data_IF_353509701967
#
_entry.id   IF_353509701967
#
_cell.length_a   1.000
_cell.length_b   1.000
_cell.length_c   1.000
_cell.angle_alpha   90.00
_cell.angle_beta   90.00
_cell.angle_gamma   90.00
#
_symmetry.space_group_name_H-M   'P 1'
#
loop_
_entity.id
_entity.type
_entity.pdbx_description
1 polymer ?
#
# COMPACT_ATOMS: atom_id res chain seq x y z
N UNK A 1 -20.09 -1.57 -28.64
CA UNK A 1 -18.74 -2.10 -28.09
C UNK A 1 -19.68 -2.50 -26.95
N UNK A 2 -18.85 -3.80 -26.09
CA UNK A 2 -18.74 -4.13 -24.49
C UNK A 2 -18.78 -2.76 -23.34
N UNK A 3 -20.08 -3.31 -22.70
CA UNK A 3 -20.16 -2.19 -21.71
C UNK A 3 -19.53 -2.40 -20.38
N UNK A 4 -18.63 -3.41 -20.09
CA UNK A 4 -17.42 -4.07 -19.41
C UNK A 4 -16.14 -4.68 -20.04
N UNK A 5 -15.29 -4.21 -19.35
CA UNK A 5 -13.80 -4.77 -19.91
C UNK A 5 -13.26 -5.55 -18.41
N UNK A 6 -12.79 -6.53 -18.73
CA UNK A 6 -12.00 -7.47 -17.37
C UNK A 6 -10.50 -6.91 -18.15
N UNK A 7 -9.39 -6.35 -17.32
CA UNK A 7 -8.04 -5.69 -17.62
C UNK A 7 -7.10 -6.37 -16.34
N UNK A 8 -5.89 -6.27 -16.69
CA UNK A 8 -4.68 -5.95 -16.03
C UNK A 8 -3.87 -4.92 -16.24
N UNK A 9 -4.34 -4.50 -14.59
CA UNK A 9 -3.09 -3.08 -15.20
C UNK A 9 -2.18 -3.27 -13.58
N UNK A 10 -0.92 -2.79 -14.35
CA UNK A 10 0.60 -2.58 -13.25
C UNK A 10 0.06 -2.04 -12.36
N UNK A 11 0.38 -2.65 -11.23
CA UNK A 11 0.35 -1.60 -9.68
C UNK A 11 0.67 -0.46 -9.62
N UNK A 12 2.25 -0.13 -9.96
CA UNK A 12 2.53 1.22 -10.14
C UNK A 12 2.09 2.05 -10.82
N UNK A 13 1.28 1.54 -11.90
CA UNK A 13 0.60 2.68 -13.09
C UNK A 13 -0.51 3.20 -12.90
N UNK A 14 -1.62 2.56 -12.02
CA UNK A 14 -2.54 2.41 -11.09
C UNK A 14 -2.56 3.52 -9.92
N UNK A 15 -1.35 3.07 -9.33
CA UNK A 15 -1.03 4.30 -7.97
C UNK A 15 -0.37 5.19 -8.68
N UNK A 16 0.16 5.45 -9.50
CA UNK A 16 0.96 6.53 -10.58
C UNK A 16 -0.17 7.52 -10.55
N UNK A 17 -1.26 7.15 -11.46
CA UNK A 17 -2.63 7.87 -11.85
C UNK A 17 -3.25 8.55 -10.94
N UNK A 18 -3.54 7.59 -9.93
CA UNK A 18 -4.27 8.64 -8.23
C UNK A 18 -3.17 9.18 -7.98
N UNK A 19 -2.29 9.49 -7.61
CA UNK A 19 -1.08 10.22 -7.40
C UNK A 19 -1.07 11.71 -8.22
N UNK A 20 -0.95 11.38 -9.77
CA UNK A 20 -0.88 12.21 -10.51
C UNK A 20 -2.93 12.85 -10.43
N UNK A 21 -3.89 11.81 -10.04
CA UNK A 21 -5.17 13.06 -9.79
C UNK A 21 -5.20 12.41 -11.31
N UNK A 22 -5.61 11.51 -11.85
CA UNK A 22 -6.06 10.85 -13.07
C UNK A 22 -7.25 9.63 -12.77
N UNK A 23 -6.80 9.17 -11.25
CA UNK A 23 -7.83 8.50 -11.10
C UNK A 23 -8.14 9.02 -9.44
N UNK A 24 -9.90 8.97 -9.47
CA UNK A 24 -9.93 10.12 -8.17
C UNK A 24 -10.93 8.57 -7.31
N UNK A 25 -11.87 9.34 -6.14
CA UNK A 25 -12.90 8.59 -5.38
C UNK A 25 -13.84 9.48 -5.68
N UNK A 26 -14.75 8.89 -5.66
CA UNK A 26 -16.43 9.85 -5.85
C UNK A 26 -16.51 10.22 -4.15
N UNK A 27 -16.95 11.04 -4.01
CA UNK A 27 -17.51 11.89 -2.60
C UNK A 27 -18.42 11.08 -1.91
N UNK A 28 -19.50 10.09 -3.00
CA UNK A 28 -20.43 9.17 -2.32
C UNK A 28 -19.92 8.21 -1.28
N UNK A 29 -18.83 7.83 -1.96
CA UNK A 29 -18.36 6.83 -0.79
C UNK A 29 -17.79 7.03 0.46
N UNK A 30 -18.05 6.12 1.33
CA UNK A 30 -17.25 6.11 2.77
C UNK A 30 -15.78 6.71 2.72
N UNK A 31 -15.49 7.23 4.07
CA UNK A 31 -14.25 7.49 4.23
C UNK A 31 -13.49 6.38 4.55
N UNK A 32 -11.65 6.61 4.49
CA UNK A 32 -11.04 5.29 4.85
C UNK A 32 -11.53 5.07 6.02
N UNK A 33 -11.70 3.69 6.02
CA UNK A 33 -11.60 2.86 7.41
C UNK A 33 -10.86 1.60 8.00
N UNK A 34 -9.64 1.40 7.11
CA UNK A 34 -8.78 0.46 7.37
C UNK A 34 -8.16 0.54 8.76
N UNK A 35 -8.00 -0.26 9.72
CA UNK A 35 -6.56 -0.21 10.62
C UNK A 35 -4.98 -0.42 10.49
N UNK A 36 -4.42 -0.33 11.66
CA UNK A 36 -2.29 -1.28 10.75
C UNK A 36 -2.67 -2.57 10.20
N UNK A 37 -3.06 -3.07 11.31
CA UNK A 37 -3.72 -4.97 10.97
C UNK A 37 -4.07 -5.22 9.32
N UNK A 38 -5.45 -4.29 9.11
CA UNK A 38 -5.95 -4.89 7.43
C UNK A 38 -4.68 -4.18 6.12
N UNK A 39 -3.89 -2.92 6.59
CA UNK A 39 -2.80 -2.54 6.08
C UNK A 39 -1.86 -3.56 5.65
N UNK A 40 -1.60 -3.77 7.20
CA UNK A 40 -0.36 -4.93 6.90
C UNK A 40 -0.82 -6.70 6.43
N UNK A 41 -1.65 -6.76 6.52
CA UNK A 41 -2.02 -8.00 5.78
C UNK A 41 -2.23 -7.86 4.52
N UNK A 42 -2.64 -6.69 3.89
CA UNK A 42 -2.67 -6.48 1.80
C UNK A 42 -1.42 -6.61 1.98
N UNK A 43 -0.22 -5.71 2.52
CA UNK A 43 1.35 -5.93 2.04
C UNK A 43 1.59 -6.93 2.10
N UNK A 44 1.28 -8.14 2.65
CA UNK A 44 1.56 -9.69 2.82
C UNK A 44 1.28 -9.97 1.98
N UNK A 45 -0.04 -10.04 1.87
CA UNK A 45 -0.40 -11.03 0.47
C UNK A 45 -0.35 -11.02 -0.78
N UNK A 46 -0.33 -9.06 -1.23
CA UNK A 46 1.13 -8.85 -2.58
C UNK A 46 2.50 -9.60 -2.34
N UNK A 47 2.72 -9.44 -1.27
CA UNK A 47 4.52 -10.16 -1.28
C UNK A 47 4.33 -11.89 -1.49
N UNK A 48 3.06 -11.70 -0.86
CA UNK A 48 2.98 -13.53 -1.79
C UNK A 48 2.45 -13.78 -2.82
N UNK A 49 2.84 -12.71 -3.48
CA UNK A 49 1.86 -12.43 -4.60
C UNK A 49 0.76 -13.71 -4.82
N UNK A 50 -0.34 -13.02 -3.57
CA UNK A 50 -1.96 -13.77 -3.67
C UNK A 50 -2.53 -12.72 -4.59
N UNK A 51 -3.76 -13.08 -4.85
CA UNK A 51 -4.60 -12.03 -5.70
C UNK A 51 -5.28 -11.53 -4.44
N UNK A 52 -5.30 -10.05 -4.29
CA UNK A 52 -6.12 -9.31 -3.47
C UNK A 52 -7.05 -9.05 -4.16
N UNK A 53 -7.97 -9.21 -4.97
CA UNK A 53 -9.18 -9.35 -5.74
C UNK A 53 -8.93 -8.28 -6.91
N UNK A 54 -10.26 -7.72 -7.40
CA UNK A 54 -10.57 -7.16 -8.49
C UNK A 54 -10.48 -5.37 -8.08
N UNK A 55 -10.68 -4.54 -8.72
CA UNK A 55 -10.91 -3.40 -8.71
C UNK A 55 -11.88 -2.77 -10.18
N UNK A 56 -12.83 -1.89 -9.09
CA UNK A 56 -13.67 -1.70 -10.31
C UNK A 56 -13.61 -0.11 -10.40
N UNK A 57 -13.57 0.27 -11.97
CA UNK A 57 -13.14 1.80 -12.06
C UNK A 57 -14.32 2.44 -13.14
N UNK A 58 -14.91 3.18 -13.27
CA UNK A 58 -15.57 4.21 -14.31
C UNK A 58 -15.21 5.29 -15.16
N UNK A 59 -15.35 5.09 -16.53
CA UNK A 59 -14.05 6.28 -17.00
C UNK A 59 -15.56 7.41 -16.92
N UNK A 60 -14.63 8.37 -16.78
CA UNK A 60 -15.35 10.16 -16.33
C UNK A 60 -15.77 10.51 -18.45
N UNK A 61 -16.25 11.50 -18.35
CA UNK A 61 -16.59 12.72 -19.40
C UNK A 61 -17.44 12.33 -20.31
N UNK A 62 -18.61 11.01 -19.28
CA UNK A 62 -20.33 11.04 -19.83
C UNK A 62 -21.30 11.78 -19.11
N UNK A 63 -22.43 11.53 -19.13
CA UNK A 63 -23.54 11.87 -18.93
C UNK A 63 -23.64 12.14 -17.28
N UNK A 64 -22.90 11.30 -16.56
CA UNK A 64 -22.95 11.15 -15.33
C UNK A 64 -21.88 11.82 -14.42
N UNK A 65 -21.83 13.02 -14.11
CA UNK A 65 -20.88 13.60 -12.76
C UNK A 65 -21.37 13.52 -11.62
N UNK A 66 -20.20 13.51 -10.91
CA UNK A 66 -20.03 12.63 -9.36
C UNK A 66 -19.47 14.10 -9.04
N UNK A 67 -19.09 14.55 -7.91
CA UNK A 67 -18.52 15.09 -7.13
C UNK A 67 -17.32 14.04 -6.59
N UNK A 68 -16.00 14.50 -6.83
CA UNK A 68 -14.76 13.66 -6.69
C UNK A 68 -14.22 14.36 -5.49
N UNK A 69 -13.33 13.60 -4.94
CA UNK A 69 -12.38 14.27 -3.93
C UNK A 69 -11.11 13.06 -3.75
N UNK A 70 -9.91 13.63 -3.82
CA UNK A 70 -8.38 13.15 -3.69
C UNK A 70 -8.39 11.41 -2.88
N UNK A 71 -8.13 10.53 -2.86
CA UNK A 71 -7.54 9.28 -2.07
C UNK A 71 -6.69 10.08 -0.63
N UNK A 72 -7.14 9.53 0.16
CA UNK A 72 -6.43 9.75 1.19
C UNK A 72 -4.95 10.12 1.53
N UNK A 73 -4.52 11.33 1.95
CA UNK A 73 -3.23 12.04 2.08
C UNK A 73 -2.76 12.37 0.94
N UNK A 74 -3.16 12.15 -0.45
CA UNK A 74 -2.51 12.50 -1.66
C UNK A 74 -3.14 14.26 -1.70
N UNK A 75 -2.25 15.29 -1.92
CA UNK A 75 -2.44 16.49 -2.22
C UNK A 75 -2.50 16.70 -3.88
N UNK A 76 -3.49 17.13 -4.49
CA UNK A 76 -4.22 17.82 -5.72
C UNK A 76 -4.05 18.63 -6.06
N UNK A 77 -3.17 19.37 -6.83
CA UNK A 77 -4.03 20.36 -7.42
C UNK A 77 -5.08 20.45 -8.77
N UNK A 78 -6.23 21.01 -8.58
CA UNK A 78 -7.14 20.75 -9.40
C UNK A 78 -6.93 20.24 -10.82
N UNK A 79 -7.37 19.02 -10.51
CA UNK A 79 -7.30 17.98 -12.12
C UNK A 79 -8.41 17.45 -12.03
N UNK A 80 -9.00 16.89 -13.09
CA UNK A 80 -9.88 16.54 -14.00
C UNK A 80 -9.44 14.59 -13.73
N UNK A 81 -10.30 14.03 -13.20
CA UNK A 81 -10.06 12.75 -13.26
C UNK A 81 -10.66 11.97 -14.85
N UNK A 82 -9.65 11.12 -15.16
CA UNK A 82 -9.77 10.09 -16.33
C UNK A 82 -10.61 9.16 -15.96
N UNK A 83 -10.94 8.47 -14.39
CA UNK A 83 -11.37 6.99 -13.94
C UNK A 83 -11.51 7.12 -12.59
N UNK A 84 -12.65 7.15 -12.11
CA UNK A 84 -12.98 6.90 -10.45
C UNK A 84 -13.21 5.35 -10.26
N UNK A 85 -12.67 5.51 -8.93
CA UNK A 85 -12.31 3.83 -8.04
C UNK A 85 -13.90 3.98 -7.79
N UNK A 86 -14.54 3.18 -7.69
CA UNK A 86 -16.29 2.37 -7.49
C UNK A 86 -15.53 1.12 -6.41
N UNK A 87 -14.87 0.44 -6.64
CA UNK A 87 -14.70 -0.53 -5.87
C UNK A 87 -13.15 -0.86 -5.72
N UNK A 88 -12.60 -1.20 -4.65
CA UNK A 88 -11.36 -1.69 -4.01
C UNK A 88 -10.82 -0.13 -3.31
N UNK A 89 -11.78 0.58 -3.39
CA UNK A 89 -10.75 2.11 -2.28
C UNK A 89 -10.43 1.92 -1.25
N UNK A 90 -10.15 1.01 -0.51
CA UNK A 90 -9.76 0.48 0.44
C UNK A 90 -8.26 0.42 0.28
N UNK A 91 -8.16 -0.89 -0.15
CA UNK A 91 -7.25 -1.69 -1.14
C UNK A 91 -6.46 -0.10 -1.95
N UNK A 92 -6.76 0.27 -2.08
CA UNK A 92 -5.92 1.48 -3.42
C UNK A 92 -5.16 2.43 -2.37
N UNK A 93 -6.23 2.87 -1.51
CA UNK A 93 -5.97 3.88 -0.78
C UNK A 93 -4.79 3.78 0.25
N UNK A 94 -4.59 2.18 0.55
CA UNK A 94 -3.36 1.40 1.31
C UNK A 94 -2.20 1.39 0.75
N UNK A 95 -2.50 1.07 -0.61
CA UNK A 95 -1.47 0.99 -1.87
C UNK A 95 -0.68 2.00 -1.53
N UNK A 96 -1.39 3.09 -2.27
CA UNK A 96 -1.13 4.89 -2.79
C UNK A 96 -0.36 4.99 -1.32
N UNK A 97 -1.12 5.28 0.03
CA UNK A 97 -0.38 6.01 0.91
C UNK A 97 0.50 5.14 1.73
N UNK A 98 1.14 3.78 1.24
CA UNK A 98 2.47 3.11 1.76
C UNK A 98 3.04 3.25 0.63
N UNK A 99 2.91 2.80 -0.46
CA UNK A 99 4.25 2.94 -1.45
C UNK A 99 4.38 4.47 -2.54
N UNK A 100 3.49 4.97 -2.41
CA UNK A 100 3.90 6.35 -3.20
C UNK A 100 3.94 7.57 -2.39
N UNK A 101 3.56 7.82 -1.19
CA UNK A 101 3.83 8.80 -0.39
C UNK A 101 5.00 8.77 0.59
N UNK A 102 5.55 9.88 0.77
CA UNK A 102 6.69 10.26 1.68
C UNK A 102 5.89 10.32 3.51
N UNK A 103 4.77 10.57 3.21
CA UNK A 103 4.12 11.03 4.55
C UNK A 103 3.80 9.62 5.32
N UNK A 104 3.48 9.51 6.65
CA UNK A 104 2.89 8.47 7.32
C UNK A 104 1.73 8.37 7.25
N UNK A 105 1.26 6.98 7.19
CA UNK A 105 -0.46 6.75 6.37
C UNK A 105 -1.16 6.66 8.19
N UNK A 106 -2.09 7.76 7.53
CA UNK A 106 -3.13 7.72 8.88
C UNK A 106 -4.31 6.63 9.28
N UNK A 107 -3.82 5.82 10.04
CA UNK A 107 -4.88 4.62 9.98
C UNK A 107 -4.96 4.78 11.49
N UNK A 108 -6.17 3.76 11.95
CA UNK A 108 -6.11 3.43 13.19
C UNK A 108 -5.84 2.20 14.40
N UNK A 109 -5.82 2.36 15.50
CA UNK A 109 -5.35 0.94 15.93
C UNK A 109 -6.27 0.41 16.20
N UNK A 110 -6.14 -1.13 16.94
CA UNK A 110 -7.45 -1.79 17.40
C UNK A 110 -8.09 -1.26 18.05
N UNK A 111 -8.21 -0.32 18.77
CA UNK A 111 -8.89 0.03 19.73
C UNK A 111 -9.75 1.57 19.18
N UNK A 112 -9.99 1.27 17.52
CA UNK A 112 -10.21 2.59 16.93
C UNK A 112 -9.77 4.24 16.80
N UNK A 113 -8.38 4.11 17.79
CA UNK A 113 -8.08 5.71 17.76
C UNK A 113 -6.67 5.83 16.78
N UNK A 114 -6.78 6.77 16.28
CA UNK A 114 -5.90 7.36 15.02
C UNK A 114 -4.90 7.72 15.45
N UNK A 115 -3.93 7.14 14.37
CA UNK A 115 -2.12 7.21 14.56
C UNK A 115 -1.79 7.38 13.42
N UNK A 116 -0.56 7.69 13.51
CA UNK A 116 0.23 7.85 11.73
C UNK A 116 1.38 7.00 12.30
N UNK A 117 1.57 6.25 11.00
CA UNK A 117 2.65 4.81 10.96
C UNK A 117 3.06 5.10 9.56
N UNK A 118 4.02 4.47 9.69
CA UNK A 118 5.48 4.73 8.58
C UNK A 118 5.22 2.82 8.58
N UNK A 119 5.50 2.25 7.23
CA UNK A 119 6.02 1.13 6.69
C UNK A 119 7.11 0.31 6.58
N UNK A 120 7.65 -0.31 7.26
CA UNK A 120 9.06 -0.87 6.96
C UNK A 120 9.00 -2.91 6.79
N UNK A 121 10.09 -3.30 6.40
CA UNK A 121 10.14 -4.19 5.72
C UNK A 121 11.17 -4.90 6.35
N UNK A 122 11.34 -6.19 7.30
CA UNK A 122 12.60 -6.87 7.90
C UNK A 122 13.31 -7.56 6.76
N UNK A 123 14.19 -7.16 6.01
CA UNK A 123 14.41 -8.08 4.79
C UNK A 123 14.86 -8.99 5.09
N UNK A 124 15.58 -9.42 6.86
CA UNK A 124 16.08 -10.82 7.22
C UNK A 124 14.63 -11.59 7.04
N UNK A 125 13.77 -11.37 8.20
CA UNK A 125 12.43 -12.12 8.27
C UNK A 125 11.92 -12.42 6.84
N UNK A 126 11.80 -11.54 5.89
CA UNK A 126 10.85 -11.78 4.69
C UNK A 126 11.61 -12.66 3.85
N UNK A 127 13.39 -12.76 3.84
CA UNK A 127 14.01 -13.78 3.20
C UNK A 127 13.62 -15.46 3.64
N UNK A 128 13.65 -15.10 5.41
CA UNK A 128 13.46 -16.34 6.20
C UNK A 128 11.67 -16.74 5.87
N UNK A 129 10.76 -16.30 4.74
CA UNK A 129 9.61 -16.36 4.53
C UNK A 129 8.55 -15.89 6.03
N UNK A 130 8.70 -15.48 6.46
CA UNK A 130 8.41 -15.18 7.67
C UNK A 130 7.50 -13.82 7.26
N UNK A 131 7.08 -13.79 6.22
CA UNK A 131 6.06 -12.36 6.04
C UNK A 131 5.48 -11.76 6.86
N UNK A 132 4.48 -12.05 7.58
CA UNK A 132 3.53 -11.85 8.52
C UNK A 132 4.12 -11.24 9.78
N UNK A 133 5.73 -11.18 10.12
CA UNK A 133 6.59 -10.46 11.10
C UNK A 133 7.20 -9.88 10.42
N UNK A 134 7.53 -9.54 8.83
CA UNK A 134 8.50 -8.61 8.31
C UNK A 134 7.73 -7.77 7.95
N UNK A 135 7.09 -7.41 7.78
CA UNK A 135 5.99 -6.20 7.98
C UNK A 135 5.45 -5.36 9.31
N UNK A 136 6.12 -4.42 9.62
CA UNK A 136 6.16 -3.61 10.63
C UNK A 136 5.47 -2.50 10.33
N UNK A 137 4.90 -2.05 11.30
CA UNK A 137 4.61 -0.44 11.24
C UNK A 137 4.79 0.16 12.72
N UNK A 138 5.64 1.36 12.05
CA UNK A 138 6.61 2.18 12.74
C UNK A 138 5.84 3.88 13.38
N UNK A 139 6.47 4.29 14.58
CA UNK A 139 5.76 5.59 14.68
C UNK A 139 6.18 6.27 13.66
N UNK A 140 5.87 7.63 13.58
CA UNK A 140 6.10 8.92 12.75
C UNK A 140 7.75 9.13 13.52
N UNK A 141 7.98 9.14 14.65
CA UNK A 141 9.23 9.60 14.47
C UNK A 141 10.34 8.79 14.33
N UNK A 142 9.54 7.38 13.31
CA UNK A 142 10.68 6.38 12.72
C UNK A 142 11.57 5.22 13.49
N UNK A 143 10.93 5.56 14.88
CA UNK A 143 11.60 4.82 16.13
C UNK A 143 10.89 3.53 16.46
N UNK A 144 11.36 2.42 16.20
CA UNK A 144 10.19 1.48 17.71
C UNK A 144 10.39 1.63 18.59
N UNK A 145 9.77 2.19 19.63
CA UNK A 145 9.90 2.40 21.36
C UNK A 145 9.18 1.33 22.20
N UNK A 146 9.36 1.02 23.34
CA UNK A 146 9.24 0.12 24.59
C UNK A 146 8.38 0.92 25.99
N UNK A 147 8.25 0.75 26.70
CA UNK A 147 8.08 1.21 27.76
C UNK A 147 7.06 2.83 27.68
N UNK A 148 6.44 2.50 27.05
CA UNK A 148 5.28 4.34 26.80
C UNK A 148 6.49 5.17 26.14
N UNK A 149 7.55 4.24 25.13
CA UNK A 149 8.10 5.95 24.37
C UNK A 149 9.45 5.98 25.40
N UNK A 150 10.00 5.46 26.11
CA UNK A 150 11.66 6.11 26.51
C UNK A 150 12.32 5.19 26.10
N UNK A 151 12.53 3.79 25.68
CA UNK A 151 13.50 3.24 25.13
C UNK A 151 13.16 2.73 23.74
N UNK A 152 14.15 2.61 23.09
CA UNK A 152 14.19 2.29 21.61
C UNK A 152 13.76 0.81 21.57
N UNK A 153 13.24 0.07 20.98
CA UNK A 153 13.35 -1.66 21.03
C UNK A 153 14.59 -1.95 20.35
N UNK A 154 15.44 -2.77 21.04
CA UNK A 154 17.25 -3.56 19.90
C UNK A 154 16.15 -4.93 19.33
N UNK A 155 17.25 -5.14 18.65
CA UNK A 155 17.43 -6.67 17.95
C UNK A 155 18.20 -7.09 18.09
N UNK A 156 18.94 -8.36 17.60
CA UNK A 156 20.01 -9.22 16.99
C UNK A 156 19.79 -9.57 15.80
N UNK A 157 20.62 -8.97 15.10
CA UNK A 157 20.34 -9.17 13.31
C UNK A 157 21.40 -10.33 13.51
N UNK A 158 21.39 -11.12 11.96
CA UNK A 158 22.36 -11.99 11.42
C UNK A 158 23.16 -12.61 11.44
N UNK A 159 23.82 -11.00 11.45
CA UNK A 159 25.66 -10.98 12.22
C UNK A 159 25.86 -10.92 13.53
N UNK A 160 25.06 -11.30 14.35
CA UNK A 160 25.32 -11.06 15.92
C UNK A 160 25.41 -9.75 16.30
N UNK A 161 24.92 -8.89 15.46
CA UNK A 161 25.12 -7.30 16.20
C UNK A 161 23.72 -7.05 16.78
N UNK A 162 23.66 -6.24 18.36
CA UNK A 162 22.97 -5.56 18.69
C UNK A 162 22.26 -4.21 17.98
N UNK A 163 21.32 -4.32 17.33
CA UNK A 163 20.86 -3.27 16.65
C UNK A 163 19.74 -2.33 17.11
N UNK A 164 19.97 -1.12 17.50
CA UNK A 164 18.49 -0.53 17.68
C UNK A 164 17.24 -0.47 16.54
N UNK A 165 15.95 -0.05 16.55
CA UNK A 165 14.74 -0.22 15.47
C UNK A 165 14.59 1.21 15.96
N UNK A 166 15.79 1.92 15.21
CA UNK A 166 16.01 3.35 14.86
C UNK A 166 15.93 3.48 13.27
N UNK A 167 15.19 4.32 12.22
CA UNK A 167 15.36 4.07 11.09
C UNK A 167 14.85 5.94 10.36
N UNK A 168 15.25 6.69 11.67
CA UNK A 168 15.21 8.07 11.38
C UNK A 168 16.32 8.79 10.49
N UNK A 169 17.00 7.66 9.69
CA UNK A 169 17.89 8.01 8.34
C UNK A 169 17.96 6.92 7.68
N UNK A 170 18.52 7.11 6.67
CA UNK A 170 18.42 5.96 5.72
C UNK A 170 20.23 5.29 6.01
N UNK A 171 21.21 5.53 6.56
CA UNK A 171 21.86 4.73 6.93
C UNK A 171 21.71 3.79 8.64
N UNK A 172 20.84 4.29 8.88
CA UNK A 172 20.05 3.62 10.25
C UNK A 172 19.09 2.61 9.45
N UNK A 173 18.40 2.97 8.59
CA UNK A 173 17.70 1.57 8.08
C UNK A 173 18.57 0.75 7.19
N UNK A 174 19.68 1.34 6.88
CA UNK A 174 20.59 0.12 6.14
C UNK A 174 21.53 -0.78 7.29
N UNK A 175 21.65 -0.20 8.31
CA UNK A 175 22.52 -0.77 9.55
C UNK A 175 21.85 -1.81 10.03
N UNK A 176 20.61 -1.62 10.37
CA UNK A 176 19.09 -2.22 10.94
C UNK A 176 18.96 -3.57 9.65
N UNK A 177 19.05 -3.39 8.20
CA UNK A 177 18.39 -4.17 7.77
C UNK A 177 16.52 -3.97 7.48
N UNK A 178 16.49 -2.72 7.75
CA UNK A 178 14.97 -2.26 7.72
C UNK A 178 14.61 -1.65 6.12
N UNK A 179 13.76 -2.01 5.16
CA UNK A 179 13.66 -1.36 4.22
C UNK A 179 12.19 -0.85 4.07
N UNK A 180 12.29 0.67 3.75
CA UNK A 180 11.14 1.06 3.77
C UNK A 180 9.92 0.81 2.84
N UNK A 181 8.26 1.22 2.66
CA UNK A 181 7.86 0.35 2.01
C UNK A 181 7.43 1.54 0.86
N UNK A 182 7.63 3.10 1.07
CA UNK A 182 7.60 3.79 0.13
C UNK A 182 8.96 3.69 -0.82
N UNK A 183 9.71 3.08 -1.13
CA UNK A 183 11.30 3.14 -1.55
C UNK A 183 10.34 1.60 -2.37
N UNK A 184 9.72 1.00 -2.03
CA UNK A 184 9.42 -0.49 -3.16
C UNK A 184 9.31 -0.31 -4.65
N UNK A 185 8.67 0.56 -5.01
CA UNK A 185 8.60 0.82 -6.41
C UNK A 185 9.97 1.42 -6.77
N UNK A 186 10.04 2.11 -6.44
CA UNK A 186 11.81 3.05 -6.63
C UNK A 186 13.05 2.81 -5.29
N UNK A 187 13.82 1.74 -5.39
CA UNK A 187 14.75 1.70 -4.72
C UNK A 187 16.02 2.13 -4.76
N UNK A 188 16.49 2.57 -5.68
CA UNK A 188 17.68 3.18 -6.46
C UNK A 188 18.28 3.83 -5.42
N UNK A 189 17.62 4.44 -4.97
CA UNK A 189 18.39 6.07 -4.00
C UNK A 189 18.79 5.10 -2.46
N UNK A 190 18.07 3.51 -2.43
CA UNK A 190 18.31 3.67 -1.16
C UNK A 190 19.21 2.10 -1.49
N UNK A 191 19.47 1.57 -2.61
CA UNK A 191 20.23 0.73 -2.95
C UNK A 191 21.79 1.15 -2.84
N UNK A 192 21.79 2.41 -3.44
CA UNK A 192 22.99 3.08 -3.82
C UNK A 192 23.91 3.13 -2.23
N UNK A 193 22.37 3.94 -1.31
CA UNK A 193 23.32 3.79 0.26
C UNK A 193 23.34 2.29 0.93
N UNK A 194 22.72 1.58 0.66
CA UNK A 194 23.30 0.15 1.17
C UNK A 194 25.00 -0.27 0.44
N UNK A 195 24.93 -0.16 -0.78
CA UNK A 195 26.29 -0.57 -1.32
C UNK A 195 27.34 0.04 -0.49
N UNK A 196 27.26 1.73 -0.59
CA UNK A 196 28.47 2.66 0.24
C UNK A 196 28.10 2.21 1.87
N UNK A 197 27.43 1.93 2.42
CA UNK A 197 27.68 1.89 4.19
C UNK A 197 28.01 -0.05 4.33
N UNK A 198 27.69 -0.46 3.71
CA UNK A 198 27.73 -2.35 3.95
C UNK A 198 27.53 -3.24 2.55
N UNK A 199 28.80 -3.48 2.15
CA UNK A 199 28.79 -4.22 0.90
C UNK A 199 28.85 -5.99 1.45
N UNK A 200 28.97 -6.62 2.49
CA UNK A 200 28.58 -7.62 3.22
C UNK A 200 27.40 -7.50 2.73
N UNK A 201 26.10 -7.11 3.37
CA UNK A 201 24.24 -7.00 3.41
C UNK A 201 24.06 -6.84 2.14
N UNK A 202 24.67 -6.32 1.19
CA UNK A 202 24.29 -6.50 0.02
C UNK A 202 24.09 -7.26 -0.72
N UNK A 203 24.38 -8.72 -0.63
CA UNK A 203 24.07 -9.64 -1.28
C UNK A 203 22.47 -10.13 -0.35
N UNK A 204 22.48 -10.34 0.47
CA UNK A 204 21.09 -10.32 1.12
C UNK A 204 20.13 -9.29 0.86
N UNK A 205 20.63 -8.22 0.74
CA UNK A 205 19.34 -7.07 -0.12
C UNK A 205 18.61 -7.21 -1.75
N UNK A 206 19.90 -7.82 -2.25
CA UNK A 206 20.13 -8.37 -3.63
C UNK A 206 18.37 -9.55 -4.06
N UNK A 207 18.93 -10.66 -3.23
CA UNK A 207 17.79 -11.88 -2.50
C UNK A 207 16.30 -11.59 -2.75
N UNK A 208 16.39 -9.98 -1.40
CA UNK A 208 15.11 -9.64 -0.97
C UNK A 208 14.23 -8.56 -2.01
N UNK A 209 15.13 -8.24 -2.57
CA UNK A 209 14.97 -7.65 -4.33
C UNK A 209 14.20 -8.48 -5.22
N UNK A 210 14.89 -9.59 -5.28
CA UNK A 210 14.24 -10.32 -6.20
C UNK A 210 12.79 -10.68 -6.30
N UNK A 211 13.22 -11.51 -4.67
CA UNK A 211 11.86 -12.26 -3.72
C UNK A 211 10.83 -11.09 -3.99
N UNK A 212 11.12 -10.37 -2.94
CA UNK A 212 10.15 -9.75 -2.37
C UNK A 212 9.26 -8.05 -3.58
N UNK A 213 10.14 -7.06 -3.50
CA UNK A 213 10.18 -6.16 -4.79
C UNK A 213 9.54 -6.45 -5.41
N UNK A 214 10.45 -7.11 -6.27
CA UNK A 214 10.03 -7.58 -7.55
C UNK A 214 8.41 -8.26 -7.99
N UNK A 215 7.73 -8.62 -6.56
CA UNK A 215 6.38 -9.00 -6.61
C UNK A 215 5.60 -8.08 -6.71
N UNK A 216 5.59 -6.93 -5.86
CA UNK A 216 5.61 -5.56 -6.10
C UNK A 216 5.11 -4.78 -7.36
N UNK A 217 6.73 -4.86 -7.92
CA UNK A 217 6.63 -4.09 -9.53
C UNK A 217 6.16 -4.85 -10.40
N UNK A 218 6.05 -6.19 -10.17
CA UNK A 218 5.21 -6.47 -11.79
C UNK A 218 4.27 -6.91 -11.20
N UNK A 219 3.29 -6.37 -9.83
CA UNK A 219 2.07 -7.19 -9.59
C UNK A 219 0.76 -6.79 -10.58
N UNK A 220 0.14 -7.44 -11.23
CA UNK A 220 -0.72 -7.13 -11.90
C UNK A 220 -2.43 -7.25 -11.50
N UNK A 221 -3.47 -5.86 -11.14
CA UNK A 221 -4.02 -5.40 -10.83
C UNK A 221 -5.17 -6.29 -11.72
N UNK A 222 -5.73 -7.03 -11.16
CA UNK A 222 -7.25 -7.60 -12.11
C UNK A 222 -8.41 -5.64 -11.86
N UNK A 223 -8.70 -5.78 -12.89
CA UNK A 223 -9.64 -4.35 -13.31
C UNK A 223 -10.82 -4.34 -13.70
N UNK A 224 -12.30 -4.11 -13.74
CA UNK A 224 -13.87 -4.35 -14.02
C UNK A 224 -13.26 -2.90 -14.69
N UNK A 225 -13.61 -2.54 -15.35
CA UNK A 225 -13.58 -1.23 -16.18
C UNK A 225 -15.03 -0.90 -17.08
N UNK A 226 -16.10 -0.24 -15.80
CA UNK A 226 -17.44 0.46 -16.89
C UNK A 226 -17.24 1.81 -17.49
N UNK A 227 -17.69 1.78 -18.83
CA UNK A 227 -17.30 2.99 -19.92
C UNK A 227 -18.24 3.96 -19.60
N UNK A 228 -17.95 4.96 -20.20
CA UNK A 228 -18.63 6.31 -19.80
C UNK A 228 -20.20 6.27 -20.28
N UNK A 229 -20.20 5.54 -20.84
CA UNK A 229 -21.50 5.30 -21.03
C UNK A 229 -22.77 4.69 -20.84
N UNK A 230 -21.99 4.38 -19.26
CA UNK A 230 -22.88 4.00 -18.45
C UNK A 230 -23.58 4.42 -17.05
N UNK A 231 -24.82 4.23 -17.04
CA UNK A 231 -25.76 5.13 -16.55
C UNK A 231 -25.68 5.40 -14.56
N UNK A 232 -26.11 6.26 -14.32
CA UNK A 232 -25.85 6.81 -12.98
C UNK A 232 -26.54 5.51 -11.92
N UNK A 233 -27.82 5.22 -12.45
CA UNK A 233 -28.73 4.30 -11.40
C UNK A 233 -27.20 2.59 -11.49
N UNK A 234 -27.16 2.37 -12.92
CA UNK A 234 -26.05 0.93 -12.96
C UNK A 234 -25.02 1.27 -12.07
N UNK A 235 -24.28 2.27 -11.96
CA UNK A 235 -23.45 2.38 -10.82
C UNK A 235 -23.54 2.50 -9.95
N UNK A 236 -24.47 2.69 -8.96
CA UNK A 236 -25.16 3.02 -7.88
C UNK A 236 -25.37 1.69 -7.43
N UNK A 237 -26.25 1.28 -8.57
CA UNK A 237 -26.59 -0.74 -8.40
C UNK A 237 -25.73 -1.54 -8.12
N UNK A 238 -24.36 -1.40 -8.99
CA UNK A 238 -23.19 -1.77 -9.07
C UNK A 238 -22.41 -1.83 -7.78
N UNK A 239 -22.30 -0.54 -6.93
CA UNK A 239 -21.35 -0.30 -5.87
C UNK A 239 -21.76 -1.09 -4.61
N UNK A 240 -23.41 -1.01 -4.76
CA UNK A 240 -24.24 -1.45 -3.79
C UNK A 240 -23.86 -3.00 -3.49
N UNK A 241 -24.19 -3.54 -4.71
CA UNK A 241 -23.86 -5.18 -4.99
C UNK A 241 -22.36 -5.24 -4.37
N UNK A 242 -21.53 -4.88 -4.89
CA UNK A 242 -20.04 -4.95 -4.20
C UNK A 242 -19.64 -4.56 -3.82
N UNK A 243 -20.45 -3.72 -2.43
CA UNK A 243 -20.03 -3.55 -1.46
C UNK A 243 -21.08 -4.73 -0.45
N UNK A 244 -22.17 -5.13 -0.83
CA UNK A 244 -22.88 -6.44 0.07
C UNK A 244 -21.99 -7.92 -0.02
N UNK A 245 -21.38 -7.87 -1.37
CA UNK A 245 -20.69 -8.84 -1.26
C UNK A 245 -19.42 -8.57 -0.48
N UNK A 246 -19.39 -7.92 0.19
CA UNK A 246 -17.98 -7.82 1.20
C UNK A 246 -18.61 -8.43 2.94
N UNK A 247 -19.42 -8.64 3.17
CA UNK A 247 -19.79 -9.45 3.94
C UNK A 247 -18.86 -10.76 4.23
N UNK A 248 -18.12 -10.87 5.60
CA UNK A 248 -16.93 -11.92 5.02
C UNK A 248 -17.84 -13.37 5.39
N UNK A 249 -17.49 -13.58 4.27
CA UNK A 249 -17.65 -15.47 4.34
C UNK A 249 -17.21 -15.60 5.38
N UNK A 250 -18.15 -16.15 6.23
CA UNK A 250 -18.20 -16.88 7.64
C UNK A 250 -17.46 -18.56 6.79
N UNK A 251 -16.13 -19.15 7.61
CA UNK A 251 -15.43 -20.00 7.40
C UNK A 251 -15.91 -21.62 7.04
N UNK A 252 -17.38 -21.16 6.95
CA UNK A 252 -17.99 -22.91 6.75
C UNK A 252 -19.35 -22.49 5.60
N UNK A 253 -19.08 -22.79 4.27
CA UNK A 253 -20.48 -22.89 3.26
C UNK A 253 -19.11 -23.77 2.29
#
# INVERSE_FOLDING_TARGET
>A
MSTFDTTKIALKDILGQITDGRVQLPDFQRGWVWDDEHVRSLLVSIARSFPVGAVMLLETGGEVRFQVRPVENVELQKTEPEMLILDGQQRLTSLTQVLMLDTPVKTFNEKGKQIDRFYYIDIEAALDNRLDEAFISVEKSKKVTMNFGRDIKTFTNSFGETVEMDFSTVQKECEALFFPCNQIINSDAWESHLYKCSQEKFFTYMQFREKILNAFRNYLLPVIKLGKSTSKEAVCLVCDKVTTCGVPLSVFD
#
